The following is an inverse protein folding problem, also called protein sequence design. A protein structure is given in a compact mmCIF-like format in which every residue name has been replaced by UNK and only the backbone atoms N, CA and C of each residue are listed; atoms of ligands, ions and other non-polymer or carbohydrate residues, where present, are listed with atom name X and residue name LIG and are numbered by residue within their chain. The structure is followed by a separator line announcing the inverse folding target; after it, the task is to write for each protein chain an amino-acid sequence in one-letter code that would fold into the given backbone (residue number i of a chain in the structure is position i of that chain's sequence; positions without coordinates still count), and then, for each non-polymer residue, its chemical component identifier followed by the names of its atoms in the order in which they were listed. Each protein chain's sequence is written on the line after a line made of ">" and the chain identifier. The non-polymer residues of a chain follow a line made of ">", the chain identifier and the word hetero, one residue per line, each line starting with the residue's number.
data_IF_527022424948
#
_entry.id   IF_527022424948
#
_cell.length_a   1.000
_cell.length_b   1.000
_cell.length_c   1.000
_cell.angle_alpha   90.00
_cell.angle_beta   90.00
_cell.angle_gamma   90.00
#
_symmetry.space_group_name_H-M   'P 1'
#
loop_
_entity.id
_entity.type
_entity.pdbx_description
1 polymer ?
#
# COMPACT_ATOMS: atom_id res chain seq x y z
N UNK A 1 6.06 -16.63 -17.43
CA UNK A 1 5.52 -15.77 -18.39
C UNK A 1 5.73 -14.76 -18.47
N UNK A 2 7.33 -14.07 -18.97
CA UNK A 2 7.86 -13.23 -18.90
C UNK A 2 7.26 -11.73 -19.52
N UNK A 3 6.10 -12.09 -20.31
CA UNK A 3 5.25 -10.68 -20.45
C UNK A 3 4.24 -10.18 -20.18
N UNK A 4 4.18 -10.51 -18.60
CA UNK A 4 3.23 -10.18 -17.73
C UNK A 4 3.64 -9.12 -16.82
N UNK A 5 5.25 -9.00 -17.21
CA UNK A 5 5.66 -7.85 -15.94
C UNK A 5 6.75 -7.17 -16.58
N UNK A 6 6.43 -5.32 -16.28
CA UNK A 6 6.72 -4.45 -17.41
C UNK A 6 8.13 -4.04 -17.33
N UNK A 7 9.02 -4.76 -16.44
CA UNK A 7 10.66 -4.86 -16.53
C UNK A 7 11.07 -5.80 -17.10
N UNK A 8 10.54 -6.84 -17.57
CA UNK A 8 10.93 -8.33 -17.88
C UNK A 8 11.38 -7.94 -19.68
N UNK A 9 12.47 -7.45 -19.94
CA UNK A 9 12.72 -7.55 -21.54
C UNK A 9 13.97 -8.42 -21.57
N UNK A 10 12.95 -9.71 -22.23
CA UNK A 10 13.94 -11.13 -23.13
C UNK A 10 15.25 -11.25 -22.91
N UNK A 11 15.91 -11.51 -22.01
CA UNK A 11 16.72 -13.01 -22.45
C UNK A 11 17.55 -13.02 -20.54
N UNK A 12 17.63 -13.97 -19.53
CA UNK A 12 18.03 -14.77 -18.55
C UNK A 12 17.91 -13.94 -17.48
N UNK A 13 16.74 -12.89 -17.42
CA UNK A 13 16.16 -12.29 -16.18
C UNK A 13 15.19 -11.60 -15.97
N UNK A 14 14.42 -11.98 -14.76
CA UNK A 14 13.07 -10.91 -14.71
C UNK A 14 12.63 -11.57 -12.89
N UNK A 15 11.74 -10.20 -12.98
CA UNK A 15 10.61 -10.62 -11.85
C UNK A 15 9.66 -11.61 -11.86
N UNK A 16 9.35 -11.85 -11.06
CA UNK A 16 8.27 -12.87 -10.88
C UNK A 16 7.43 -12.68 -10.28
N UNK A 17 5.72 -12.23 -10.42
CA UNK A 17 4.96 -11.60 -10.03
C UNK A 17 4.43 -12.94 -8.73
N UNK A 18 4.29 -13.15 -7.61
CA UNK A 18 3.81 -14.10 -6.82
C UNK A 18 2.31 -14.20 -6.70
N UNK A 19 1.60 -15.31 -6.34
CA UNK A 19 0.78 -15.48 -6.63
C UNK A 19 -0.64 -15.08 -5.91
N UNK A 20 -0.05 -14.68 -4.83
CA UNK A 20 -0.80 -13.56 -3.98
C UNK A 20 -1.05 -12.51 -4.26
N UNK A 21 0.08 -11.66 -5.52
CA UNK A 21 0.21 -10.20 -6.28
C UNK A 21 -0.92 -10.62 -7.53
N UNK A 22 -1.11 -11.78 -7.98
CA UNK A 22 -1.96 -11.92 -8.92
C UNK A 22 -3.83 -11.85 -8.88
N UNK A 23 -3.89 -11.85 -7.71
CA UNK A 23 -5.31 -11.67 -6.89
C UNK A 23 -5.52 -10.43 -5.90
N UNK A 24 -4.45 -9.73 -5.88
CA UNK A 24 -5.09 -8.48 -5.37
C UNK A 24 -6.26 -8.06 -5.37
N UNK A 25 -7.05 -7.50 -4.13
CA UNK A 25 -8.31 -6.85 -4.24
C UNK A 25 -8.58 -5.50 -4.88
N UNK A 26 -8.24 -5.32 -6.24
CA UNK A 26 -8.46 -3.93 -6.26
C UNK A 26 -9.75 -3.36 -7.54
N UNK A 27 -10.34 -4.43 -7.52
CA UNK A 27 -11.92 -4.51 -8.76
C UNK A 27 -12.53 -2.84 -8.05
N UNK A 28 -12.29 -3.12 -6.97
CA UNK A 28 -13.00 -1.23 -6.80
C UNK A 28 -12.51 -0.28 -6.98
N UNK A 29 -10.96 -0.23 -7.32
CA UNK A 29 -10.30 0.99 -7.79
C UNK A 29 -10.13 0.99 -9.36
N UNK A 30 -10.22 -0.08 -9.86
CA UNK A 30 -10.62 -0.11 -11.25
C UNK A 30 -12.12 0.94 -11.44
N UNK A 31 -12.98 0.86 -11.00
CA UNK A 31 -14.25 1.35 -10.31
C UNK A 31 -15.03 2.56 -9.98
N UNK A 32 -13.49 3.27 -9.78
CA UNK A 32 -13.35 4.42 -8.63
C UNK A 32 -14.28 5.55 -9.46
N UNK A 33 -14.59 6.74 -9.02
CA UNK A 33 -15.33 7.72 -9.24
C UNK A 33 -14.36 8.76 -9.43
N UNK A 34 -13.64 9.10 -10.75
CA UNK A 34 -13.24 10.04 -11.38
C UNK A 34 -13.63 11.28 -11.64
N UNK A 35 -15.21 11.45 -11.44
CA UNK A 35 -15.60 12.90 -11.74
C UNK A 35 -16.14 13.50 -10.13
N UNK A 36 -15.11 14.30 -10.03
CA UNK A 36 -15.23 14.73 -8.65
C UNK A 36 -15.75 16.85 -9.10
N UNK A 37 -16.90 16.48 -9.11
CA UNK A 37 -17.11 18.31 -8.67
C UNK A 37 -16.38 19.37 -7.89
N UNK A 38 -16.00 18.52 -6.66
CA UNK A 38 -15.36 19.33 -5.96
C UNK A 38 -13.92 18.48 -5.78
N UNK A 39 -13.29 19.19 -6.30
CA UNK A 39 -11.46 18.57 -6.09
C UNK A 39 -10.88 18.63 -4.70
N UNK A 40 -11.51 19.49 -3.83
CA UNK A 40 -11.09 19.28 -2.41
C UNK A 40 -11.26 18.16 -1.48
N UNK A 41 -12.27 17.40 -2.07
CA UNK A 41 -12.90 15.63 -2.17
C UNK A 41 -12.31 14.81 -2.61
N UNK A 42 -11.09 15.27 -3.46
CA UNK A 42 -10.82 13.88 -4.31
C UNK A 42 -9.67 13.17 -3.53
N UNK A 43 -8.83 13.84 -2.47
CA UNK A 43 -8.05 13.32 -1.87
C UNK A 43 -8.68 12.05 -0.89
N UNK A 44 -10.15 12.80 -0.21
CA UNK A 44 -10.82 11.97 0.24
C UNK A 44 -11.58 10.61 -0.13
N UNK A 45 -12.54 11.11 -1.55
CA UNK A 45 -12.52 9.24 -1.89
C UNK A 45 -11.38 8.79 -2.39
N UNK A 46 -10.35 8.71 -2.68
CA UNK A 46 -9.03 7.87 -3.06
C UNK A 46 -8.85 7.50 -1.68
N UNK A 47 -8.79 8.12 -0.43
CA UNK A 47 -8.78 7.16 0.61
C UNK A 47 -9.37 5.96 1.07
N UNK A 48 -10.94 6.74 0.51
CA UNK A 48 -11.81 5.87 0.65
C UNK A 48 -11.72 4.32 -0.29
N UNK A 49 -11.51 4.48 -1.44
CA UNK A 49 -11.44 3.48 -2.41
C UNK A 49 -10.06 2.46 -2.13
N UNK A 50 -8.91 3.21 -1.91
CA UNK A 50 -7.48 2.40 -1.48
C UNK A 50 -7.92 1.89 -0.04
N UNK A 51 -8.79 2.22 1.22
CA UNK A 51 -8.99 2.00 2.27
C UNK A 51 -9.67 0.54 2.35
N UNK A 52 -10.99 0.69 0.97
CA UNK A 52 -11.90 -0.59 0.66
C UNK A 52 -11.02 -2.05 -0.09
N UNK A 53 -10.12 -1.15 -0.77
CA UNK A 53 -9.63 -2.38 -1.37
C UNK A 53 -8.50 -2.96 -0.12
N UNK A 54 -7.98 -2.14 0.56
CA UNK A 54 -6.87 -2.56 1.40
C UNK A 54 -7.74 -3.35 2.65
N UNK A 55 -8.77 -3.23 2.75
CA UNK A 55 -10.03 -4.26 3.77
C UNK A 55 -10.36 -5.42 3.56
N UNK A 56 -10.83 -5.32 1.95
CA UNK A 56 -10.75 -6.92 1.56
C UNK A 56 -9.91 -7.45 1.21
N UNK A 57 -8.84 -7.08 0.53
CA UNK A 57 -7.71 -7.80 0.62
C UNK A 57 -7.36 -8.51 1.77
N UNK A 58 -6.96 -7.62 3.24
CA UNK A 58 -6.83 -8.27 4.63
C UNK A 58 -7.93 -9.49 4.86
N UNK A 59 -9.18 -9.27 4.46
CA UNK A 59 -9.82 -10.39 4.97
C UNK A 59 -9.82 -11.72 4.28
N UNK A 60 -9.48 -11.51 2.83
CA UNK A 60 -9.05 -12.40 1.92
C UNK A 60 -7.63 -13.45 2.44
N UNK A 61 -7.03 -12.59 2.88
CA UNK A 61 -5.61 -12.91 3.26
C UNK A 61 -5.89 -14.05 4.51
N UNK A 62 -6.61 -13.70 5.53
CA UNK A 62 -6.97 -14.03 6.70
C UNK A 62 -7.52 -15.16 6.96
N UNK A 63 -8.74 -15.19 5.69
CA UNK A 63 -9.35 -16.44 5.43
C UNK A 63 -8.56 -17.55 5.01
N UNK A 64 -7.99 -17.41 3.90
CA UNK A 64 -7.39 -18.20 2.75
C UNK A 64 -5.92 -18.57 3.51
N UNK A 65 -5.04 -17.68 4.03
CA UNK A 65 -3.89 -17.79 3.96
C UNK A 65 -3.69 -19.20 4.98
N UNK A 66 -4.42 -18.80 6.29
CA UNK A 66 -4.10 -19.94 7.16
C UNK A 66 -4.62 -21.50 6.87
N UNK A 67 -5.66 -21.78 5.99
CA UNK A 67 -5.63 -23.11 5.21
C UNK A 67 -4.40 -23.52 4.37
N UNK A 68 -3.94 -22.61 3.38
CA UNK A 68 -2.92 -22.69 2.90
C UNK A 68 -1.81 -23.26 3.62
N UNK A 69 -1.43 -22.44 4.55
CA UNK A 69 -0.60 -22.74 5.50
C UNK A 69 -0.55 -24.25 6.26
N UNK A 70 -1.85 -24.32 6.63
CA UNK A 70 -2.12 -25.82 7.17
C UNK A 70 -2.08 -27.04 6.00
N UNK A 71 -2.52 -26.70 4.42
CA UNK A 71 -2.25 -27.65 3.32
C UNK A 71 -0.96 -28.28 3.07
N UNK A 72 0.10 -26.59 3.00
CA UNK A 72 1.50 -26.77 2.56
C UNK A 72 2.32 -26.04 3.41
N UNK A 73 2.48 -27.03 4.66
CA UNK A 73 3.51 -26.76 5.49
C UNK A 73 4.81 -26.93 5.55
N UNK A 74 5.10 -25.31 4.59
CA UNK A 74 6.41 -25.50 4.26
C UNK A 74 7.52 -25.53 5.52
N UNK A 75 7.49 -25.27 6.39
CA UNK A 75 8.53 -24.82 7.66
C UNK A 75 8.76 -23.08 7.39
N UNK A 76 8.64 -22.74 6.66
CA UNK A 76 8.61 -20.94 6.09
C UNK A 76 7.72 -20.23 7.16
N UNK A 77 7.98 -19.34 7.76
CA UNK A 77 7.24 -18.97 9.03
C UNK A 77 6.50 -17.73 8.67
N UNK A 78 5.87 -17.71 7.81
CA UNK A 78 5.15 -16.69 7.47
C UNK A 78 4.14 -16.19 8.17
N UNK A 79 4.31 -15.07 8.90
CA UNK A 79 2.94 -14.91 9.98
C UNK A 79 1.73 -14.19 9.05
N UNK A 80 0.70 -14.62 9.32
CA UNK A 80 -0.78 -13.89 8.89
C UNK A 80 -0.15 -12.22 8.35
N UNK A 81 0.89 -11.11 9.33
CA UNK A 81 0.96 -10.45 9.30
C UNK A 81 2.17 -9.66 8.51
N UNK A 82 2.88 -10.82 7.95
CA UNK A 82 3.95 -10.84 6.81
C UNK A 82 3.59 -11.01 5.32
N UNK A 83 2.44 -11.61 5.02
CA UNK A 83 1.08 -11.35 4.41
C UNK A 83 0.32 -10.12 3.66
N UNK A 84 -0.30 -9.66 5.28
CA UNK A 84 -0.63 -8.27 4.91
C UNK A 84 0.11 -7.21 4.66
N UNK A 85 1.95 -7.13 5.25
CA UNK A 85 2.39 -6.28 5.18
C UNK A 85 3.00 -6.37 3.23
N UNK A 86 3.45 -7.55 2.68
CA UNK A 86 3.31 -7.95 0.96
C UNK A 86 2.28 -7.01 0.82
N UNK A 87 1.28 -7.67 0.34
CA UNK A 87 -0.19 -6.60 -0.20
C UNK A 87 -0.49 -5.66 0.31
N UNK A 88 -0.07 -5.08 1.09
CA UNK A 88 0.05 -3.26 1.35
C UNK A 88 0.97 -2.60 0.24
N UNK A 89 2.38 -3.28 0.49
CA UNK A 89 3.02 -2.95 -0.11
C UNK A 89 2.83 -2.80 -1.68
N UNK A 90 2.17 -3.65 -2.02
CA UNK A 90 2.02 -3.84 -3.41
C UNK A 90 1.22 -2.77 -3.49
N UNK A 91 -0.36 -2.87 -2.90
CA UNK A 91 -1.23 -1.70 -3.17
C UNK A 91 -0.74 -0.09 -3.13
N UNK A 92 0.74 0.17 -2.17
CA UNK A 92 1.77 1.29 -2.03
C UNK A 92 1.90 1.32 -3.71
N UNK A 93 2.30 0.26 -4.50
CA UNK A 93 3.08 0.49 -5.58
C UNK A 93 1.86 0.49 -6.67
N UNK A 94 0.74 0.39 -6.53
CA UNK A 94 -0.22 0.49 -7.41
C UNK A 94 -0.41 1.74 -7.47
N UNK A 95 -0.65 2.76 -5.83
CA UNK A 95 -1.55 4.20 -6.19
C UNK A 95 -0.08 5.08 -6.58
N UNK A 96 0.70 4.39 -6.09
CA UNK A 96 2.31 5.07 -6.52
C UNK A 96 2.48 5.07 -8.29
N UNK A 97 1.86 3.97 -8.89
CA UNK A 97 2.50 4.30 -10.07
C UNK A 97 3.68 3.45 -10.46
N UNK A 98 4.02 2.65 -9.20
CA UNK A 98 5.32 1.48 -9.25
C UNK A 98 5.14 0.18 -9.62
N UNK A 99 4.14 -0.08 -9.94
CA UNK A 99 3.70 -2.01 -9.70
C UNK A 99 4.08 -1.97 -11.17
N UNK A 100 4.75 -3.52 -11.16
CA UNK A 100 5.47 -3.68 -12.30
C UNK A 100 4.54 -4.85 -12.74
N UNK A 101 3.53 -5.36 -12.21
CA UNK A 101 2.43 -6.38 -13.01
C UNK A 101 1.42 -6.08 -13.67
N UNK A 102 1.65 -6.51 -15.03
CA UNK A 102 1.21 -6.09 -16.33
C UNK A 102 -0.09 -7.09 -16.67
N UNK A 103 0.13 -8.18 -16.33
CA UNK A 103 -0.71 -9.48 -16.78
C UNK A 103 -1.13 -9.69 -17.89
N UNK A 104 -2.33 -10.56 -18.14
CA UNK A 104 -2.49 -10.98 -19.42
C UNK A 104 -3.46 -9.66 -20.08
N UNK A 105 -4.01 -9.91 -21.64
CA UNK A 105 -3.92 -9.00 -22.20
C UNK A 105 -5.88 -8.19 -21.30
N UNK A 106 -6.82 -9.02 -20.80
CA UNK A 106 -7.45 -8.57 -20.02
C UNK A 106 -7.11 -7.43 -18.92
N UNK A 107 -5.92 -8.32 -18.21
CA UNK A 107 -5.78 -7.26 -17.07
C UNK A 107 -5.02 -6.16 -17.18
N UNK A 108 -4.58 -6.39 -18.19
CA UNK A 108 -3.64 -4.82 -18.74
C UNK A 108 -4.67 -4.18 -18.94
N UNK A 109 -5.29 -4.27 -19.63
CA UNK A 109 -6.17 -3.21 -20.36
C UNK A 109 -7.01 -3.16 -18.62
N UNK A 110 -7.48 -3.58 -17.90
CA UNK A 110 -8.25 -2.96 -16.26
C UNK A 110 -6.53 -2.10 -15.65
N UNK A 111 -5.76 -2.36 -15.65
CA UNK A 111 -4.69 -2.08 -15.07
C UNK A 111 -4.51 -0.37 -15.59
N UNK A 112 -4.08 -0.37 -16.65
CA UNK A 112 -4.67 0.63 -17.95
C UNK A 112 -5.23 1.53 -17.42
N UNK A 113 -6.77 0.77 -17.33
CA UNK A 113 -7.78 1.99 -17.06
C UNK A 113 -7.81 2.22 -14.97
N UNK A 114 -6.98 1.65 -14.12
CA UNK A 114 -6.98 2.06 -13.04
C UNK A 114 -5.36 3.57 -13.22
N UNK A 115 -4.60 3.21 -13.99
CA UNK A 115 -3.63 3.87 -14.31
C UNK A 115 -4.72 5.25 -14.51
N UNK A 116 -5.19 5.20 -15.64
CA UNK A 116 -6.05 6.62 -16.05
C UNK A 116 -6.82 7.30 -14.89
N UNK A 117 -7.23 6.28 -14.25
CA UNK A 117 -8.03 7.05 -12.99
C UNK A 117 -7.77 7.35 -12.32
N UNK A 118 -6.53 6.73 -11.67
CA UNK A 118 -5.20 7.27 -10.32
C UNK A 118 -4.71 8.60 -11.44
N UNK A 119 -4.19 9.01 -12.69
CA UNK A 119 -3.60 10.03 -13.00
C UNK A 119 -4.59 10.96 -12.74
N UNK A 120 -6.19 10.88 -13.18
CA UNK A 120 -7.31 12.06 -13.05
C UNK A 120 -7.47 12.13 -11.72
N UNK A 121 -7.65 11.50 -11.01
CA UNK A 121 -7.44 11.91 -9.36
C UNK A 121 -6.54 12.96 -8.91
N UNK A 122 -4.86 12.22 -8.98
CA UNK A 122 -4.15 12.50 -8.91
C UNK A 122 -3.91 14.68 -9.67
N UNK A 123 -4.35 14.37 -10.47
CA UNK A 123 -4.47 15.77 -11.24
C UNK A 123 -5.40 16.62 -10.57
N UNK A 124 -6.76 16.23 -10.31
CA UNK A 124 -7.88 16.99 -9.24
C UNK A 124 -6.64 17.58 -7.87
N UNK A 125 -5.99 16.71 -7.53
CA UNK A 125 -5.26 16.85 -6.02
C UNK A 125 -4.11 17.75 -5.94
N UNK A 126 -3.68 17.68 -7.27
CA UNK A 126 -2.63 18.68 -7.76
C UNK A 126 -2.99 19.78 -8.07
N UNK A 127 -4.05 19.81 -8.42
CA UNK A 127 -4.92 21.30 -8.72
C UNK A 127 -5.35 21.97 -7.82
N UNK A 128 -5.84 21.22 -6.57
CA UNK A 128 -6.22 21.68 -5.31
C UNK A 128 -5.14 22.12 -4.47
N UNK A 129 -3.96 21.53 -4.28
CA UNK A 129 -3.04 21.71 -3.37
C UNK A 129 -2.57 23.18 -4.10
N UNK A 130 -2.23 23.01 -5.63
CA UNK A 130 -1.36 24.05 -6.12
C UNK A 130 -2.12 25.33 -6.56
N UNK A 131 -3.82 25.04 -6.52
CA UNK A 131 -4.50 26.37 -6.40
C UNK A 131 -4.41 26.98 -5.38
N UNK A 132 -4.97 26.29 -4.09
CA UNK A 132 -5.08 26.54 -2.90
C UNK A 132 -4.01 27.81 -2.26
N UNK A 133 -5.16 29.44 -1.97
CA UNK A 133 -4.32 30.57 -1.56
C UNK A 133 -3.95 30.19 -0.27
N UNK A 134 -2.76 29.89 -0.14
CA UNK A 134 -1.76 30.05 1.16
C UNK A 134 -0.51 30.15 0.95
N UNK A 135 0.23 30.70 2.37
CA UNK A 135 1.61 30.67 2.87
C UNK A 135 2.77 30.19 1.82
N UNK A 136 2.34 29.15 1.21
CA UNK A 136 3.27 27.65 0.90
C UNK A 136 2.90 27.61 -0.59
N UNK A 137 1.78 28.31 -1.30
CA UNK A 137 1.49 28.17 -2.78
C UNK A 137 2.53 27.93 -3.57
N UNK A 138 3.69 28.57 -3.51
CA UNK A 138 4.97 28.61 -4.28
C UNK A 138 5.57 27.48 -4.03
N UNK A 139 5.64 27.25 -2.57
CA UNK A 139 6.72 26.29 -2.61
C UNK A 139 5.83 24.69 -3.22
N UNK A 140 4.49 24.64 -3.08
CA UNK A 140 4.00 23.21 -3.51
C UNK A 140 3.80 23.61 -4.81
N UNK A 141 3.85 24.37 -6.13
CA UNK A 141 3.82 24.57 -6.94
C UNK A 141 5.63 24.20 -7.63
N UNK A 142 6.48 24.45 -7.14
CA UNK A 142 8.19 23.87 -7.29
C UNK A 142 8.04 22.59 -6.87
N UNK A 143 7.48 21.72 -5.76
CA UNK A 143 7.78 20.38 -5.00
C UNK A 143 6.57 19.64 -5.88
N UNK A 144 5.56 20.19 -6.75
CA UNK A 144 4.94 19.31 -7.05
C UNK A 144 4.74 19.93 -9.03
N UNK A 145 5.57 20.26 -9.27
CA UNK A 145 6.04 20.49 -10.76
C UNK A 145 5.73 19.68 -11.72
N UNK A 146 4.90 20.09 -12.59
CA UNK A 146 4.14 18.85 -13.26
C UNK A 146 5.03 18.19 -14.19
N UNK A 147 5.04 17.07 -13.95
CA UNK A 147 6.37 15.99 -14.90
C UNK A 147 5.65 16.07 -16.16
N UNK A 148 6.77 15.79 -17.17
CA UNK A 148 6.23 15.21 -19.05
C UNK A 148 4.92 14.39 -18.76
N UNK A 149 5.08 13.56 -18.24
CA UNK A 149 4.18 12.21 -18.39
C UNK A 149 2.65 12.35 -17.12
N UNK A 150 3.07 13.57 -16.68
CA UNK A 150 1.84 13.44 -15.94
C UNK A 150 1.39 12.70 -14.65
N UNK A 151 2.36 12.04 -14.47
CA UNK A 151 2.23 11.10 -13.53
C UNK A 151 2.39 10.89 -12.12
N UNK A 152 2.13 12.29 -11.58
CA UNK A 152 2.53 13.23 -10.32
C UNK A 152 3.35 12.42 -9.24
N UNK A 153 4.38 11.78 -9.79
CA UNK A 153 5.16 10.61 -8.90
C UNK A 153 5.11 11.30 -7.62
N UNK A 154 5.73 12.69 -7.16
CA UNK A 154 6.24 13.25 -6.04
C UNK A 154 4.64 13.25 -5.50
N UNK A 155 3.57 13.67 -5.69
CA UNK A 155 2.81 13.82 -4.71
C UNK A 155 2.16 12.14 -4.67
N UNK A 156 1.98 11.53 -5.81
CA UNK A 156 1.76 10.29 -5.49
C UNK A 156 2.33 9.90 -4.29
N UNK A 157 3.67 9.82 -3.94
CA UNK A 157 4.52 9.42 -3.06
C UNK A 157 4.16 10.12 -1.54
N UNK A 158 4.14 11.46 -1.76
CA UNK A 158 3.59 11.81 -0.13
C UNK A 158 1.99 11.76 -0.19
N UNK A 159 1.62 11.15 -0.87
CA UNK A 159 -0.18 11.13 -0.84
C UNK A 159 -0.14 10.02 0.39
N UNK A 160 1.33 8.86 -0.26
CA UNK A 160 0.91 7.43 0.05
C UNK A 160 1.38 7.64 1.51
N UNK A 161 2.95 8.19 1.79
CA UNK A 161 3.46 8.71 2.91
C UNK A 161 2.23 8.98 4.32
N UNK A 162 1.30 10.06 3.71
CA UNK A 162 0.58 11.08 4.59
C UNK A 162 -0.56 9.93 5.24
N UNK A 163 -0.97 9.18 3.79
CA UNK A 163 -2.11 7.88 4.15
C UNK A 163 -2.22 6.59 4.92
N UNK A 164 -1.04 6.47 4.50
CA UNK A 164 -0.26 4.73 4.48
C UNK A 164 -0.68 4.24 6.16
N UNK A 165 -0.72 4.97 6.62
CA UNK A 165 -0.97 4.55 8.32
C UNK A 165 -2.56 4.00 8.13
N UNK A 166 -3.85 4.98 7.74
CA UNK A 166 -5.16 4.09 7.68
C UNK A 166 -5.26 3.14 6.62
N UNK A 167 -4.47 3.13 5.82
CA UNK A 167 -4.21 2.65 4.35
C UNK A 167 -4.08 0.84 5.49
N UNK A 168 -3.11 0.50 6.45
CA UNK A 168 -2.97 -0.15 7.26
C UNK A 168 -3.43 -0.72 7.90
N UNK A 169 -4.10 0.49 8.72
CA UNK A 169 -5.52 0.45 9.40
C UNK A 169 -7.00 -0.76 8.78
N UNK A 170 -7.21 -0.51 7.99
CA UNK A 170 -8.01 -0.78 6.85
C UNK A 170 -7.64 -2.33 6.93
N UNK A 171 -6.03 -2.70 6.06
CA UNK A 171 -5.96 -3.97 5.79
C UNK A 171 -5.86 -5.32 6.87
N UNK A 172 -5.28 -4.36 7.87
CA UNK A 172 -5.26 -5.29 9.51
C UNK A 172 -6.73 -5.32 9.88
N UNK A 173 -7.50 -4.70 9.17
CA UNK A 173 -9.22 -4.60 10.00
C UNK A 173 -9.80 -5.98 10.95
N UNK A 174 -9.48 -6.62 11.70
CA UNK A 174 -10.11 -8.05 12.43
C UNK A 174 -9.31 -8.77 12.06
N UNK A 175 -8.03 -8.40 11.80
CA UNK A 175 -6.80 -9.56 12.47
C UNK A 175 -7.19 -10.19 14.13
N UNK A 176 -6.86 -11.37 14.38
CA UNK A 176 -6.59 -11.80 15.43
C UNK A 176 -5.97 -11.12 16.43
N UNK A 177 -6.05 -10.71 17.79
CA UNK A 177 -5.51 -10.49 18.67
C UNK A 177 -3.84 -11.53 18.69
N UNK A 178 -2.93 -11.43 19.07
CA UNK A 178 -1.44 -12.29 19.04
C UNK A 178 -1.02 -12.42 17.60
N UNK A 179 -1.80 -11.63 16.41
CA UNK A 179 -1.30 -12.00 14.99
C UNK A 179 0.25 -10.92 14.87
N UNK A 180 1.89 -11.25 15.24
CA UNK A 180 2.71 -10.67 15.32
C UNK A 180 3.43 -10.55 13.43
N UNK A 181 3.89 -10.32 13.50
CA UNK A 181 4.95 -9.55 12.57
C UNK A 181 6.45 -9.88 13.17
N UNK A 182 6.70 -10.79 11.38
CA UNK A 182 8.13 -11.42 12.03
C UNK A 182 9.17 -11.15 12.60
N UNK A 183 9.28 -9.45 12.30
CA UNK A 183 10.36 -8.75 12.68
C UNK A 183 9.91 -8.30 14.14
N UNK A 184 10.89 -7.91 15.06
CA UNK A 184 11.05 -7.13 15.85
C UNK A 184 11.09 -5.72 15.82
N UNK A 185 9.92 -4.73 15.39
CA UNK A 185 9.50 -3.60 14.80
C UNK A 185 8.74 -2.46 15.76
N UNK A 186 8.62 -3.03 16.86
CA UNK A 186 8.15 -1.91 17.45
C UNK A 186 8.85 -1.50 19.12
N UNK A 187 9.64 -0.33 18.54
CA UNK A 187 10.57 0.33 19.91
C UNK A 187 9.23 0.90 20.79
N UNK A 188 8.91 0.48 21.49
CA UNK A 188 7.66 1.50 22.69
C UNK A 188 8.03 2.17 23.27
N UNK A 189 9.60 1.95 23.85
CA UNK A 189 10.15 2.99 24.95
C UNK A 189 11.47 2.48 25.05
N UNK A 190 12.49 3.55 24.54
CA UNK A 190 13.98 3.12 24.79
C UNK A 190 14.51 2.99 25.80
N UNK A 191 14.25 2.16 26.27
CA UNK A 191 14.37 1.07 27.60
C UNK A 191 14.30 -0.41 27.83
N UNK A 192 13.62 -0.80 26.69
CA UNK A 192 13.66 -2.63 26.73
C UNK A 192 13.66 -2.93 24.86
N UNK A 193 14.39 -2.43 24.43
CA UNK A 193 14.75 -3.28 22.79
C UNK A 193 13.62 -3.30 22.12
N UNK A 194 13.84 -3.90 20.50
CA UNK A 194 12.63 -3.84 19.81
C UNK A 194 11.24 -5.40 20.40
N UNK A 195 10.56 -4.81 20.26
CA UNK A 195 9.13 -5.48 20.41
C UNK A 195 8.26 -5.71 19.17
N UNK A 196 7.77 -7.09 18.99
CA UNK A 196 6.82 -7.70 18.55
C UNK A 196 5.82 -7.18 17.79
N UNK A 197 5.14 -6.48 17.10
CA UNK A 197 3.41 -6.05 16.27
C UNK A 197 2.82 -6.41 17.02
N UNK A 198 2.25 -7.30 18.16
CA UNK A 198 1.18 -8.27 18.83
C UNK A 198 0.00 -8.41 18.53
N UNK A 199 -0.60 -6.76 18.63
CA UNK A 199 -2.18 -6.17 18.53
C UNK A 199 -2.29 -5.91 17.03
N UNK A 200 -2.67 -7.29 16.35
CA UNK A 200 -3.88 -6.85 15.11
C UNK A 200 -2.51 -6.76 13.74
N UNK A 201 -1.13 -6.91 13.60
CA UNK A 201 0.07 -6.74 13.44
C UNK A 201 0.15 -5.01 13.44
N UNK A 202 -0.09 -4.64 14.71
CA UNK A 202 0.04 -2.60 14.67
C UNK A 202 1.04 -2.93 16.02
N UNK A 203 1.82 -2.01 15.95
CA UNK A 203 2.46 -1.30 17.61
C UNK A 203 1.34 -0.75 18.69
N UNK A 204 1.31 -0.96 19.83
CA UNK A 204 0.95 -0.01 20.18
C UNK A 204 1.81 1.08 20.99
N UNK A 205 1.19 2.13 20.81
CA UNK A 205 2.17 3.43 20.68
C UNK A 205 2.01 4.63 20.50
N UNK A 206 1.62 5.60 21.93
CA UNK A 206 1.24 6.72 21.39
C UNK A 206 2.58 7.58 21.80
N UNK A 207 3.37 7.94 20.47
CA UNK A 207 4.73 9.24 20.04
C UNK A 207 4.53 9.96 21.09
N UNK A 208 5.10 10.11 22.33
CA UNK A 208 5.46 11.18 22.94
C UNK A 208 5.97 12.27 22.52
N UNK A 209 5.19 13.06 21.69
CA UNK A 209 5.35 14.34 21.39
C UNK A 209 4.45 15.12 20.12
N UNK A 210 3.40 14.31 19.46
CA UNK A 210 2.33 14.15 18.84
C UNK A 210 1.65 14.49 19.21
N UNK A 211 0.51 15.77 18.95
CA UNK A 211 -0.50 16.06 19.45
C UNK A 211 -1.48 15.25 19.20
N UNK A 212 -1.56 14.30 19.84
CA UNK A 212 -3.33 13.68 19.47
C UNK A 212 -3.97 14.00 19.46
N UNK A 213 -5.22 14.42 19.01
CA UNK A 213 -6.50 14.52 18.96
C UNK A 213 -6.97 13.96 20.03
N UNK A 214 -7.90 14.15 21.55
CA UNK A 214 -8.51 13.86 22.39
C UNK A 214 -9.27 12.89 21.82
N UNK A 215 -8.88 11.36 22.09
CA UNK A 215 -9.49 9.50 21.35
C UNK A 215 -8.59 8.72 22.63
N UNK A 216 -9.38 7.96 23.06
CA UNK A 216 -8.79 6.79 23.63
C UNK A 216 -8.66 6.03 22.87
N UNK A 217 -7.64 5.11 22.37
CA UNK A 217 -7.40 3.79 21.61
C UNK A 217 -6.86 4.05 20.46
N UNK A 218 -5.71 2.91 20.35
CA UNK A 218 -4.94 2.72 19.42
C UNK A 218 -4.14 3.93 18.55
N UNK A 219 -3.06 3.71 18.72
CA UNK A 219 -1.90 4.75 17.76
C UNK A 219 -1.24 3.53 16.61
N UNK A 220 -1.98 3.81 15.62
CA UNK A 220 -1.86 2.53 14.53
C UNK A 220 -0.47 2.60 13.74
N UNK A 221 0.47 2.96 14.38
CA UNK A 221 1.74 2.31 13.88
C UNK A 221 2.20 1.23 12.57
N UNK A 222 2.48 1.62 11.51
CA UNK A 222 2.66 0.52 10.62
C UNK A 222 4.12 -0.01 10.83
N UNK A 223 3.80 -1.03 11.25
CA UNK A 223 5.29 -1.65 11.56
C UNK A 223 6.39 -2.08 10.40
N UNK A 224 5.75 -1.95 9.52
CA UNK A 224 6.78 -2.22 8.16
C UNK A 224 7.20 -1.32 7.44
N UNK A 225 8.41 -1.15 6.84
CA UNK A 225 9.18 -0.33 5.69
C UNK A 225 9.00 -0.88 3.95
N UNK A 226 8.43 -2.30 4.37
CA UNK A 226 8.38 -3.11 2.99
C UNK A 226 7.54 -2.54 1.53
N UNK A 227 6.38 -1.32 2.13
CA UNK A 227 6.23 -0.62 1.09
C UNK A 227 7.10 0.30 0.95
N UNK A 228 8.59 0.30 1.17
CA UNK A 228 9.75 1.42 0.45
C UNK A 228 10.92 0.58 0.23
N UNK A 229 10.45 -1.12 -0.39
CA UNK A 229 11.29 -1.72 -0.12
C UNK A 229 10.86 -1.92 -2.24
N UNK A 230 12.05 -1.96 -2.60
CA UNK A 230 11.59 -2.33 -4.64
C UNK A 230 10.93 -3.29 -4.60
N UNK A 231 10.19 -3.23 -5.25
CA UNK A 231 8.91 -4.60 -5.84
C UNK A 231 9.81 -5.68 -6.20
N UNK A 232 10.38 -6.07 -7.09
CA UNK A 232 11.26 -7.10 -7.37
C UNK A 232 12.07 -7.55 -6.15
N UNK A 233 12.61 -7.01 -5.37
CA UNK A 233 12.98 -7.16 -4.04
C UNK A 233 12.42 -8.18 -3.09
N UNK A 234 11.14 -7.73 -3.31
CA UNK A 234 9.70 -8.01 -2.78
C UNK A 234 9.30 -9.02 -2.52
N UNK A 235 9.45 -9.44 -3.98
CA UNK A 235 8.54 -10.68 -4.88
C UNK A 235 9.56 -11.53 -5.00
N UNK A 236 11.13 -11.46 -5.00
CA UNK A 236 11.69 -12.75 -5.10
C UNK A 236 12.31 -13.08 -3.64
N UNK A 237 12.24 -11.98 -2.44
CA UNK A 237 11.79 -12.80 -1.20
C UNK A 237 10.82 -13.71 -0.64
N UNK A 238 9.98 -13.10 -1.29
CA UNK A 238 8.23 -13.88 -1.36
C UNK A 238 8.56 -15.31 -2.01
N UNK A 239 9.08 -15.52 -3.54
CA UNK A 239 9.22 -16.62 -3.83
C UNK A 239 10.86 -16.90 -3.66
N UNK A 240 11.85 -16.82 -2.64
CA UNK A 240 12.58 -17.61 -1.78
C UNK A 240 12.19 -18.82 -1.26
N UNK A 241 10.30 -18.19 -0.40
CA UNK A 241 10.23 -18.84 1.00
C UNK A 241 8.95 -19.38 0.63
N UNK A 242 8.46 -19.28 -0.19
CA UNK A 242 7.27 -20.40 -1.01
C UNK A 242 7.63 -21.77 -1.61
#
# INVERSE_FOLDING_TARGET
>A
DDKKIESNKCSNGGACAPYRRLHVCDKNMVKMDTNNDDSSKAKHNLLVDVCMAAKYEGESIKTHYPKYDAEYPSGSSFTTCTMLARSFADIGDIVRGKDLFRGNKKENKQRDRLEENLKTIFKQIHDDVTSTSGKNRLALQERYKEDPDKNYSKLREDWWNANRQEVWKAITCGTHDGASYFRATCDINNEKGPSVAQKQCRCDGKPKGGKAGKGSGDVNIVPTYFDYVPQYLRWFEEWAED
#
